data_IF_143056293494
#
_entry.id   IF_143056293494
#
_cell.length_a   1.000
_cell.length_b   1.000
_cell.length_c   1.000
_cell.angle_alpha   90.00
_cell.angle_beta   90.00
_cell.angle_gamma   90.00
#
_symmetry.space_group_name_H-M   'P 1'
#
loop_
_entity.id
_entity.type
_entity.pdbx_description
1 polymer ?
#
# COMPACT_ATOMS: atom_id res chain seq x y z
N UNK A 1 -3.24 -18.64 11.62
CA UNK A 1 -3.44 -17.08 11.67
C UNK A 1 -4.88 -17.15 10.84
N UNK A 2 -6.00 -16.21 11.38
CA UNK A 2 -7.54 -16.18 10.82
C UNK A 2 -6.93 -14.58 9.57
N UNK A 3 -6.16 -15.06 8.70
CA UNK A 3 -6.20 -13.73 7.75
C UNK A 3 -7.13 -13.26 7.08
N UNK A 4 -7.96 -12.30 7.18
CA UNK A 4 -9.33 -12.14 6.29
C UNK A 4 -8.91 -11.11 4.55
N UNK A 5 -7.82 -10.52 5.01
CA UNK A 5 -7.56 -9.49 4.01
C UNK A 5 -6.06 -9.63 3.84
N UNK A 6 -5.51 -9.52 2.74
CA UNK A 6 -3.97 -9.50 2.19
C UNK A 6 -3.73 -8.22 1.46
N UNK A 7 -3.01 -7.79 1.71
CA UNK A 7 -3.12 -6.09 0.73
C UNK A 7 -1.60 -6.07 0.73
N UNK A 8 -1.37 -6.41 -0.54
CA UNK A 8 0.74 -5.87 -0.93
C UNK A 8 0.40 -5.13 -2.21
N UNK A 9 2.37 -4.81 -2.09
CA UNK A 9 2.32 -4.83 -3.42
C UNK A 9 2.13 -5.45 -4.75
N UNK A 10 2.13 -5.19 -5.77
CA UNK A 10 1.43 -5.63 -7.10
C UNK A 10 2.53 -6.57 -7.77
N UNK A 11 4.15 -6.29 -7.39
CA UNK A 11 4.84 -7.50 -7.77
C UNK A 11 4.53 -8.76 -7.28
N UNK A 12 3.54 -8.68 -6.14
CA UNK A 12 3.33 -10.24 -5.84
C UNK A 12 1.86 -10.61 -5.95
N UNK A 13 1.49 -10.38 -7.45
CA UNK A 13 0.21 -10.86 -7.74
C UNK A 13 0.49 -12.19 -8.31
N UNK A 14 1.42 -12.30 -9.20
CA UNK A 14 1.70 -14.00 -9.42
C UNK A 14 1.87 -14.78 -8.20
N UNK A 15 2.08 -14.47 -7.28
CA UNK A 15 1.98 -15.08 -5.89
C UNK A 15 0.68 -15.35 -5.72
N UNK A 16 -0.22 -14.86 -5.28
CA UNK A 16 -1.87 -14.74 -5.43
C UNK A 16 -2.20 -16.55 -5.73
N UNK A 17 -2.61 -16.47 -7.04
CA UNK A 17 -2.78 -17.60 -8.15
C UNK A 17 -1.75 -18.93 -7.22
N UNK A 18 -0.97 -18.73 -6.89
CA UNK A 18 -0.10 -20.56 -6.26
C UNK A 18 -0.76 -20.25 -4.74
N UNK A 19 -0.54 -19.17 -3.79
CA UNK A 19 -1.33 -19.50 -2.85
C UNK A 19 -3.04 -19.73 -2.58
N UNK A 20 -3.88 -19.17 -3.25
CA UNK A 20 -4.91 -19.92 -3.83
C UNK A 20 -5.36 -21.22 -3.99
N UNK A 21 -4.68 -21.67 -4.83
CA UNK A 21 -4.41 -23.12 -4.65
C UNK A 21 -4.12 -23.85 -3.46
N UNK A 22 -2.89 -23.67 -2.80
CA UNK A 22 -2.79 -24.16 -0.99
C UNK A 22 -3.72 -24.07 -0.65
N UNK A 23 -4.48 -22.41 -0.67
CA UNK A 23 -6.36 -22.74 0.30
C UNK A 23 -6.61 -23.40 -0.09
N UNK A 24 -7.11 -23.97 -1.36
CA UNK A 24 -8.39 -24.60 -1.57
C UNK A 24 -7.84 -26.41 -1.53
N UNK A 25 -6.61 -26.48 -1.63
CA UNK A 25 -5.58 -27.74 -1.45
C UNK A 25 -6.33 -28.04 0.64
N UNK A 26 -6.10 -27.10 1.19
CA UNK A 26 -5.97 -27.27 2.66
C UNK A 26 -7.66 -27.11 2.84
N UNK A 27 -8.65 -26.64 1.88
CA UNK A 27 -9.53 -26.45 2.13
C UNK A 27 -9.88 -25.23 3.33
N UNK A 28 -9.17 -24.26 3.50
CA UNK A 28 -9.05 -23.26 4.01
C UNK A 28 -9.90 -22.24 3.04
N UNK A 29 -10.48 -20.77 4.16
CA UNK A 29 -11.20 -19.41 3.27
C UNK A 29 -10.60 -18.89 2.77
N UNK A 30 -10.84 -18.61 1.73
CA UNK A 30 -9.79 -17.84 0.76
C UNK A 30 -9.76 -16.52 1.14
N UNK A 31 -8.63 -15.66 1.40
CA UNK A 31 -9.02 -14.28 2.29
C UNK A 31 -8.95 -13.27 0.77
N UNK A 32 -9.56 -12.34 1.00
CA UNK A 32 -9.51 -11.08 0.19
C UNK A 32 -8.25 -10.32 -0.06
N UNK A 33 -7.85 -10.63 -1.47
CA UNK A 33 -6.65 -9.98 -2.19
C UNK A 33 -6.57 -8.72 -2.41
N UNK A 34 -6.12 -7.74 -2.01
CA UNK A 34 -5.75 -6.24 -2.90
C UNK A 34 -4.29 -5.99 -3.50
N UNK A 35 -4.09 -5.41 -4.37
CA UNK A 35 -2.63 -5.06 -4.95
C UNK A 35 -2.47 -4.01 -4.70
N UNK A 36 -1.64 -3.16 -4.14
CA UNK A 36 -1.10 -2.07 -4.47
C UNK A 36 -0.24 -1.82 -5.53
N UNK A 37 -0.29 -0.66 -6.50
CA UNK A 37 0.78 0.01 -7.75
C UNK A 37 2.15 0.11 -7.07
N UNK A 38 3.01 -0.55 -7.32
CA UNK A 38 4.85 -0.17 -7.34
C UNK A 38 4.44 1.59 -7.46
N UNK A 39 5.65 2.00 -6.18
CA UNK A 39 6.06 3.28 -6.79
C UNK A 39 7.35 3.30 -7.66
N UNK A 40 7.37 3.87 -9.03
CA UNK A 40 8.16 3.87 -10.07
C UNK A 40 9.11 4.99 -9.44
N UNK A 41 10.35 5.33 -9.65
CA UNK A 41 11.18 6.88 -10.15
C UNK A 41 10.86 7.21 -11.20
N UNK A 42 11.10 8.44 -11.53
CA UNK A 42 10.61 9.10 -12.94
C UNK A 42 11.61 8.91 -14.24
N UNK A 43 12.22 7.67 -13.91
CA UNK A 43 12.84 7.35 -15.56
C UNK A 43 12.11 5.65 -15.52
N UNK A 44 10.94 4.67 -14.54
CA UNK A 44 10.21 4.29 -14.74
C UNK A 44 10.35 2.60 -14.38
N UNK A 45 11.67 2.74 -13.25
CA UNK A 45 12.16 2.06 -12.68
C UNK A 45 11.85 1.51 -11.09
N UNK A 46 11.22 0.52 -10.65
CA UNK A 46 10.72 0.15 -9.86
C UNK A 46 11.54 1.05 -8.17
N UNK A 47 11.31 1.57 -7.49
CA UNK A 47 11.92 2.10 -6.53
C UNK A 47 12.05 0.60 -5.15
N UNK A 48 13.48 1.43 -5.29
CA UNK A 48 14.00 -0.01 -4.33
C UNK A 48 14.80 0.61 -3.31
N UNK A 49 15.44 0.02 -1.95
CA UNK A 49 16.46 0.58 -0.85
C UNK A 49 17.34 0.53 -1.38
N UNK A 50 17.69 0.24 -3.17
CA UNK A 50 19.27 1.02 -3.57
C UNK A 50 19.21 2.20 -4.36
N UNK A 51 18.29 2.60 -4.38
CA UNK A 51 18.55 3.84 -4.77
C UNK A 51 18.02 4.91 -4.05
N UNK A 52 18.55 4.83 -3.01
CA UNK A 52 18.29 5.76 -1.92
C UNK A 52 16.84 6.36 -1.53
N UNK A 53 15.81 5.40 -1.62
CA UNK A 53 14.93 5.74 -1.14
C UNK A 53 14.38 5.95 0.23
N UNK A 54 14.36 7.32 0.62
CA UNK A 54 14.00 7.49 1.54
C UNK A 54 13.32 6.57 2.84
N UNK A 55 14.50 6.22 4.05
CA UNK A 55 13.03 5.50 5.42
C UNK A 55 12.02 6.26 5.87
N UNK A 56 11.25 6.20 6.72
CA UNK A 56 10.32 7.05 7.60
C UNK A 56 11.61 7.67 8.10
N UNK A 57 12.43 6.95 8.92
CA UNK A 57 13.12 7.55 9.92
C UNK A 57 13.79 8.78 9.06
N UNK A 58 14.44 8.80 7.90
CA UNK A 58 14.87 10.00 7.40
C UNK A 58 13.47 10.91 7.26
N UNK A 59 12.42 10.51 7.00
CA UNK A 59 11.57 11.86 6.89
C UNK A 59 11.30 12.34 8.23
N UNK A 60 11.33 11.88 9.16
CA UNK A 60 11.02 12.21 10.78
C UNK A 60 12.11 13.22 11.37
N UNK A 61 13.83 12.91 10.87
CA UNK A 61 15.13 13.68 10.43
C UNK A 61 14.91 15.15 10.26
N UNK A 62 14.27 15.28 9.23
CA UNK A 62 14.29 16.42 8.12
C UNK A 62 13.13 17.20 9.10
N UNK A 63 12.24 16.95 9.47
CA UNK A 63 11.09 17.44 10.47
C UNK A 63 9.58 17.00 10.24
N UNK A 64 9.48 16.05 9.29
CA UNK A 64 8.55 16.01 8.31
C UNK A 64 7.24 15.66 8.73
N UNK A 65 6.26 15.89 9.40
CA UNK A 65 5.09 15.59 10.21
C UNK A 65 4.70 14.15 9.84
N UNK A 66 4.31 13.14 10.65
CA UNK A 66 3.34 11.80 10.13
C UNK A 66 2.44 12.53 9.76
N UNK A 67 1.08 13.06 9.88
CA UNK A 67 0.70 13.52 9.29
C UNK A 67 0.21 13.88 7.76
N UNK A 68 1.59 15.24 7.77
CA UNK A 68 2.35 15.36 6.25
C UNK A 68 2.53 14.37 5.45
N UNK A 69 3.26 12.84 5.50
CA UNK A 69 3.76 12.06 5.60
C UNK A 69 2.87 11.18 4.68
N UNK A 70 2.03 10.66 6.16
CA UNK A 70 0.59 9.48 5.54
C UNK A 70 -0.12 10.26 4.11
N UNK A 71 -0.45 11.62 4.59
CA UNK A 71 -1.31 12.02 3.43
C UNK A 71 -0.71 12.15 1.76
N UNK A 72 1.35 12.37 1.85
CA UNK A 72 1.57 12.37 1.13
C UNK A 72 1.81 10.48 0.33
N UNK A 73 1.78 10.07 1.09
CA UNK A 73 1.97 8.48 0.98
C UNK A 73 0.90 7.92 0.55
N UNK A 74 -0.50 8.63 1.02
CA UNK A 74 -2.08 7.96 -0.03
C UNK A 74 -1.98 8.44 -1.06
N UNK A 75 -1.83 9.71 -1.19
CA UNK A 75 -1.85 10.19 -2.84
C UNK A 75 -0.93 9.80 -3.93
N UNK A 76 -0.16 9.22 -3.07
CA UNK A 76 0.50 8.44 -4.81
C UNK A 76 -0.05 7.39 -5.83
N UNK A 77 -1.00 6.46 -5.11
CA UNK A 77 -1.79 5.53 -5.73
C UNK A 77 -2.99 5.57 -5.22
N UNK A 78 -3.58 6.32 -4.43
CA UNK A 78 -5.26 7.39 -4.93
C UNK A 78 -5.34 8.64 -4.62
N UNK A 79 -6.20 9.11 -5.13
CA UNK A 79 -7.22 10.50 -5.60
C UNK A 79 -8.73 10.05 -4.80
N UNK A 80 -9.06 11.32 -4.29
CA UNK A 80 -10.65 11.34 -4.01
C UNK A 80 -11.06 12.90 -4.61
N UNK A 81 -11.57 12.58 -5.71
CA UNK A 81 -11.88 14.17 -6.22
C UNK A 81 -11.14 15.45 -6.27
N UNK A 82 -10.62 16.80 -6.08
CA UNK A 82 -10.07 18.18 -6.16
C UNK A 82 -9.61 18.12 -4.95
N UNK A 83 -9.29 16.97 -4.01
CA UNK A 83 -8.86 16.99 -2.26
C UNK A 83 -7.48 16.97 -2.54
N UNK A 84 -6.87 17.34 -1.68
CA UNK A 84 -5.23 17.61 -1.72
C UNK A 84 -4.58 17.00 -0.47
N UNK A 85 -5.83 17.33 0.78
CA UNK A 85 -5.37 17.17 2.07
C UNK A 85 -6.23 16.63 2.62
N UNK A 86 -6.37 15.77 3.42
CA UNK A 86 -6.76 14.90 4.00
C UNK A 86 -6.54 15.21 5.62
N UNK A 87 -7.69 15.45 6.14
CA UNK A 87 -7.23 15.72 7.58
C UNK A 87 -7.35 15.17 8.59
N UNK A 88 -7.88 13.76 8.83
CA UNK A 88 -7.88 12.68 9.76
C UNK A 88 -8.18 10.84 8.53
N UNK A 89 -6.96 10.61 9.48
CA UNK A 89 -6.98 9.10 9.29
C UNK A 89 -8.11 7.96 8.72
N UNK A 90 -8.90 8.37 10.08
CA UNK A 90 -10.15 7.47 10.09
C UNK A 90 -11.38 8.10 8.74
N UNK A 91 -11.32 8.97 8.43
CA UNK A 91 -12.05 9.35 7.13
C UNK A 91 -11.66 8.79 5.92
N UNK A 92 -10.31 8.60 6.38
CA UNK A 92 -9.95 7.88 4.75
C UNK A 92 -10.18 6.64 4.74
N UNK A 93 -10.25 5.57 5.83
CA UNK A 93 -10.44 4.54 6.03
C UNK A 93 -11.83 4.00 5.66
N UNK A 94 -12.82 4.84 5.98
CA UNK A 94 -13.94 4.95 5.30
C UNK A 94 -14.47 4.99 3.86
N UNK A 95 -13.11 5.72 3.25
CA UNK A 95 -14.05 5.77 2.28
C UNK A 95 -13.10 5.01 1.27
N UNK A 96 -12.22 4.35 1.78
CA UNK A 96 -11.28 3.00 0.97
C UNK A 96 -12.28 1.51 1.14
N UNK A 97 -13.04 2.19 2.19
CA UNK A 97 -13.95 0.78 2.50
C UNK A 97 -15.16 0.69 1.53
N UNK A 98 -15.85 2.03 1.19
CA UNK A 98 -16.78 1.57 0.11
C UNK A 98 -16.17 2.60 -1.22
#
# INVERSE_FOLDING_TARGET
MQVTHIIRGDDHKINTFKQMQIYSAMKWELPSFAHIPLIHTTEGKKLSKRDKASTLDDYSKIGIMPEALRNYLLRLGWSFKDKEIFKLTIILLKILLF
#
